data_IF_374488917497
#
_entry.id   IF_374488917497
#
_cell.length_a   1.000
_cell.length_b   1.000
_cell.length_c   1.000
_cell.angle_alpha   90.00
_cell.angle_beta   90.00
_cell.angle_gamma   90.00
#
_symmetry.space_group_name_H-M   'P 1'
#
loop_
_entity.id
_entity.type
_entity.pdbx_description
1 polymer ?
#
# COMPACT_ATOMS: atom_id res chain seq x y z
N UNK A 1 1.63 19.41 -7.71
CA UNK A 1 2.37 19.43 -9.73
C UNK A 1 0.50 19.22 -10.21
N UNK A 2 0.62 20.60 -10.64
CA UNK A 2 -1.12 20.87 -11.18
C UNK A 2 -1.23 20.96 -12.71
N UNK A 3 -0.69 20.78 -13.13
CA UNK A 3 -0.45 20.69 -14.43
C UNK A 3 -0.32 19.70 -15.78
N UNK A 4 -0.91 18.29 -15.10
CA UNK A 4 -0.68 16.92 -15.73
C UNK A 4 -1.91 16.98 -17.18
N UNK A 5 -3.12 17.26 -16.54
CA UNK A 5 -4.02 16.97 -17.49
C UNK A 5 -4.63 18.58 -17.99
N UNK A 6 -5.77 18.42 -18.84
CA UNK A 6 -6.38 19.67 -19.42
C UNK A 6 -7.08 19.40 -20.32
N UNK A 7 -8.16 20.53 -20.84
CA UNK A 7 -8.69 20.15 -22.10
C UNK A 7 -8.30 21.15 -23.07
N UNK A 8 -7.66 20.88 -24.38
CA UNK A 8 -7.21 22.07 -25.16
C UNK A 8 -8.45 23.10 -25.95
N UNK A 9 -7.95 23.50 -27.01
CA UNK A 9 -9.10 24.80 -27.40
C UNK A 9 -9.70 23.82 -27.79
N UNK A 10 -9.69 22.89 -28.83
CA UNK A 10 -11.06 21.97 -29.16
C UNK A 10 -11.71 21.29 -28.20
N UNK A 11 -11.72 21.38 -26.47
CA UNK A 11 -12.36 20.50 -25.71
C UNK A 11 -11.98 19.34 -25.68
N UNK A 12 -10.82 18.57 -26.57
CA UNK A 12 -10.01 17.41 -26.09
C UNK A 12 -9.33 17.24 -24.98
N UNK A 13 -9.97 16.11 -24.01
CA UNK A 13 -8.93 15.52 -22.66
C UNK A 13 -7.92 15.59 -23.08
N UNK A 14 -7.12 16.25 -22.81
CA UNK A 14 -5.46 15.91 -22.84
C UNK A 14 -4.54 15.53 -21.30
N UNK A 15 -3.46 14.74 -21.51
CA UNK A 15 -2.74 14.06 -20.66
C UNK A 15 -1.28 13.91 -20.81
N UNK A 16 -0.28 15.18 -20.12
CA UNK A 16 1.09 15.50 -20.33
C UNK A 16 1.68 14.23 -19.17
N UNK A 17 1.69 12.77 -20.06
CA UNK A 17 2.43 12.12 -18.77
C UNK A 17 4.14 12.62 -18.22
N UNK A 18 4.78 13.69 -18.59
CA UNK A 18 5.42 13.44 -17.90
C UNK A 18 5.62 14.46 -16.35
N UNK A 19 4.36 14.88 -16.62
CA UNK A 19 3.84 15.56 -15.35
C UNK A 19 2.63 15.12 -14.16
N UNK A 20 2.44 13.67 -14.79
CA UNK A 20 1.25 12.81 -14.46
C UNK A 20 2.59 12.11 -13.71
N UNK A 21 1.55 11.91 -12.36
CA UNK A 21 2.19 11.22 -11.30
C UNK A 21 1.47 10.01 -10.44
N UNK A 22 0.60 9.68 -11.89
CA UNK A 22 -0.12 8.39 -11.42
C UNK A 22 -1.19 8.43 -10.44
N UNK A 23 -1.43 9.65 -10.12
CA UNK A 23 -2.17 10.36 -8.32
C UNK A 23 -3.81 9.43 -8.85
N UNK A 24 -4.02 9.20 -10.26
CA UNK A 24 -5.50 8.80 -10.49
C UNK A 24 -6.89 9.64 -9.69
N UNK A 25 -6.08 10.59 -9.39
CA UNK A 25 -7.36 11.96 -8.88
C UNK A 25 -8.19 12.10 -9.89
N UNK A 26 -7.68 12.33 -11.31
CA UNK A 26 -8.38 12.72 -12.48
C UNK A 26 -9.37 11.90 -12.85
N UNK A 27 -9.31 10.11 -12.08
CA UNK A 27 -10.09 8.98 -12.46
C UNK A 27 -11.49 9.30 -11.56
N UNK A 28 -10.65 9.02 -10.48
CA UNK A 28 -11.84 9.15 -9.27
C UNK A 28 -12.64 10.92 -9.11
N UNK A 29 -12.89 11.97 -9.65
CA UNK A 29 -13.04 12.85 -9.62
C UNK A 29 -14.00 13.12 -10.86
N UNK A 30 -13.84 11.86 -11.72
CA UNK A 30 -15.02 12.27 -13.31
C UNK A 30 -16.31 11.74 -12.83
N UNK A 31 -17.05 12.32 -12.90
CA UNK A 31 -18.25 12.35 -12.87
C UNK A 31 -19.32 11.52 -13.39
N UNK A 32 -18.78 10.96 -14.84
CA UNK A 32 -19.07 10.52 -15.67
C UNK A 32 -18.17 9.19 -15.75
N UNK A 33 -17.41 8.78 -15.31
CA UNK A 33 -16.55 7.75 -15.46
C UNK A 33 -15.78 7.64 -16.83
N UNK A 34 -15.74 8.89 -17.72
CA UNK A 34 -15.10 8.81 -18.84
C UNK A 34 -13.54 8.64 -19.19
N UNK A 35 -13.07 8.87 -17.89
CA UNK A 35 -11.69 8.26 -18.01
C UNK A 35 -10.85 7.40 -16.66
N UNK A 36 -10.49 6.17 -17.72
CA UNK A 36 -10.63 5.27 -17.02
C UNK A 36 -8.76 4.80 -17.23
N UNK A 37 -8.34 3.98 -15.92
CA UNK A 37 -6.68 3.84 -16.54
C UNK A 37 -6.78 1.98 -16.33
N UNK A 38 -6.15 2.06 -18.16
CA UNK A 38 -6.00 0.85 -18.76
C UNK A 38 -5.17 -0.23 -18.01
N UNK A 39 -4.19 0.70 -16.83
CA UNK A 39 -3.25 -0.38 -16.61
C UNK A 39 -2.78 -0.50 -15.18
N UNK A 40 -2.69 -1.51 -14.86
CA UNK A 40 -2.79 -1.78 -13.63
C UNK A 40 -1.16 -1.44 -12.13
N UNK A 41 -0.56 -0.46 -12.87
CA UNK A 41 0.13 -0.08 -12.67
C UNK A 41 0.70 0.66 -10.89
N UNK A 42 0.23 -0.28 -10.22
CA UNK A 42 0.42 -0.49 -8.72
C UNK A 42 0.94 -1.20 -8.08
N UNK A 43 2.08 -2.06 -9.84
CA UNK A 43 2.97 -2.96 -9.00
C UNK A 43 4.44 -2.06 -9.34
N UNK A 44 4.07 -0.95 -10.53
CA UNK A 44 5.27 0.11 -10.80
C UNK A 44 5.27 0.56 -9.05
N UNK A 45 4.21 1.24 -8.59
CA UNK A 45 4.30 2.15 -8.01
C UNK A 45 5.20 1.12 -6.15
N UNK A 46 4.52 0.06 -6.44
CA UNK A 46 5.12 -1.13 -5.27
C UNK A 46 6.36 -1.52 -5.67
N UNK A 47 6.76 -1.65 -6.55
CA UNK A 47 8.42 -2.05 -7.12
C UNK A 47 9.47 -0.55 -7.27
N UNK A 48 8.51 0.95 -7.24
CA UNK A 48 9.40 2.18 -7.09
C UNK A 48 9.77 2.44 -5.59
N UNK A 49 8.64 1.95 -4.24
CA UNK A 49 9.01 1.73 -3.16
C UNK A 49 9.91 0.51 -2.70
N UNK A 50 10.10 -0.63 -3.37
CA UNK A 50 11.01 -1.31 -2.85
C UNK A 50 12.61 -0.63 -3.39
N UNK A 51 12.64 0.10 -4.60
CA UNK A 51 13.76 0.84 -5.24
C UNK A 51 14.07 1.49 -4.09
N UNK A 52 13.43 2.71 -4.05
CA UNK A 52 13.35 3.74 -2.66
C UNK A 52 14.51 3.17 -1.80
N UNK A 53 13.50 2.19 -0.73
CA UNK A 53 13.77 1.06 0.40
C UNK A 53 15.14 0.82 -0.07
N UNK A 54 15.57 0.20 -0.86
CA UNK A 54 17.10 -0.47 -1.29
C UNK A 54 17.93 0.47 -1.33
N UNK A 55 18.04 1.56 -1.70
CA UNK A 55 18.87 3.24 -1.77
C UNK A 55 19.34 3.63 -0.28
N UNK A 56 17.92 3.38 0.17
CA UNK A 56 17.94 3.86 1.58
C UNK A 56 19.13 2.89 2.65
N UNK A 57 18.80 1.64 2.52
CA UNK A 57 19.35 0.74 2.86
C UNK A 57 21.13 0.51 3.10
N UNK A 58 21.42 0.92 1.54
CA UNK A 58 22.64 0.82 1.19
C UNK A 58 23.53 1.89 1.76
N UNK A 59 23.02 3.10 2.63
CA UNK A 59 23.60 4.06 3.32
C UNK A 59 24.08 3.07 4.97
N UNK A 60 23.55 2.31 5.49
CA UNK A 60 23.66 1.92 6.37
C UNK A 60 25.00 0.47 6.42
N UNK A 61 25.64 0.11 7.30
CA UNK A 61 26.84 -0.73 7.20
C UNK A 61 25.92 -2.15 7.44
N UNK A 62 26.31 -3.44 6.68
CA UNK A 62 25.57 -4.44 6.73
C UNK A 62 25.32 -4.63 8.55
N UNK A 63 23.96 -4.73 8.43
CA UNK A 63 23.81 -5.59 10.34
C UNK A 63 22.72 -4.43 11.12
N UNK A 64 23.57 -3.55 10.47
CA UNK A 64 23.63 -1.61 11.49
C UNK A 64 21.92 -1.55 11.47
N UNK A 65 20.88 -2.22 10.48
CA UNK A 65 19.46 -1.90 10.70
C UNK A 65 18.51 -2.95 11.60
N UNK A 66 17.69 -2.35 12.49
CA UNK A 66 16.44 -2.85 12.92
C UNK A 66 15.52 -2.46 12.37
N UNK A 67 14.10 -3.27 12.47
CA UNK A 67 12.97 -3.00 11.49
C UNK A 67 11.90 -3.40 13.10
N UNK A 68 11.05 -2.32 12.88
CA UNK A 68 9.65 -2.48 14.45
C UNK A 68 8.64 -1.43 13.59
N UNK A 69 7.58 -2.42 13.31
CA UNK A 69 6.40 -2.25 13.07
C UNK A 69 5.03 -2.13 14.10
N UNK A 70 4.39 -0.91 13.80
CA UNK A 70 3.14 -0.65 15.02
C UNK A 70 1.72 -1.26 14.02
N UNK A 71 1.54 -1.96 14.82
CA UNK A 71 -0.02 -2.76 13.89
C UNK A 71 -0.98 -2.35 15.07
N UNK A 72 -1.37 -1.27 14.84
CA UNK A 72 -2.44 0.09 15.80
C UNK A 72 -3.06 0.61 15.10
N UNK A 73 -4.33 0.85 15.62
CA UNK A 73 -5.48 1.71 14.77
C UNK A 73 -5.26 1.60 13.25
N UNK A 74 -5.38 0.12 12.84
CA UNK A 74 -5.45 0.01 11.49
C UNK A 74 -6.58 0.19 10.93
N UNK A 75 -6.71 1.39 10.22
CA UNK A 75 -7.78 1.97 9.11
C UNK A 75 -8.20 1.82 7.75
N UNK A 76 -9.14 2.09 7.08
CA UNK A 76 -9.07 1.68 5.43
C UNK A 76 -8.77 2.84 4.91
N UNK A 77 -8.84 3.70 5.79
CA UNK A 77 -7.92 5.14 4.93
C UNK A 77 -6.97 5.77 5.36
N UNK A 78 -5.96 6.74 4.40
CA UNK A 78 -4.93 7.05 5.01
C UNK A 78 -4.93 8.29 6.16
N UNK A 79 -5.01 8.88 7.20
CA UNK A 79 -5.17 9.75 7.80
C UNK A 79 -4.57 11.04 7.04
N UNK A 80 -3.90 11.05 6.55
CA UNK A 80 -3.23 12.08 5.40
C UNK A 80 -4.41 13.43 5.35
N UNK A 81 -5.35 13.09 5.29
CA UNK A 81 -6.46 14.18 5.21
C UNK A 81 -7.48 14.59 6.32
N UNK A 82 -6.55 14.75 7.26
CA UNK A 82 -6.63 15.39 8.52
C UNK A 82 -8.35 14.68 9.09
N UNK A 83 -8.63 13.04 8.86
CA UNK A 83 -9.55 12.99 9.91
C UNK A 83 -9.00 11.14 9.49
N UNK A 84 -9.94 10.58 10.52
CA UNK A 84 -9.53 8.78 10.37
C UNK A 84 -10.88 8.34 10.42
N UNK A 85 -10.78 6.94 10.25
CA UNK A 85 -11.63 6.41 10.33
C UNK A 85 -11.61 4.76 11.39
N UNK A 86 -12.97 4.40 11.84
CA UNK A 86 -12.69 3.61 12.83
C UNK A 86 -11.87 2.51 12.46
N UNK A 87 -11.01 2.00 13.83
CA UNK A 87 -10.36 0.55 13.63
C UNK A 87 -11.27 -0.74 12.37
N UNK A 88 -10.52 -1.09 10.99
CA UNK A 88 -10.68 -1.89 10.16
C UNK A 88 -10.66 -3.47 11.09
N UNK A 89 -9.15 -3.67 12.21
CA UNK A 89 -9.33 -4.77 12.55
C UNK A 89 -8.82 -4.27 13.73
N UNK A 90 -8.78 -5.39 14.73
CA UNK A 90 -8.18 -4.67 16.49
C UNK A 90 -6.93 -4.68 15.87
N UNK A 91 -5.88 -4.15 17.10
CA UNK A 91 -4.48 -3.76 17.31
C UNK A 91 -3.62 -5.22 17.44
N UNK A 92 -2.75 -5.57 16.60
CA UNK A 92 -2.48 -6.91 16.73
C UNK A 92 -0.96 -6.36 17.56
N UNK A 93 -0.36 -4.84 17.87
CA UNK A 93 0.89 -4.82 19.05
C UNK A 93 1.88 -4.31 18.03
N UNK A 94 3.24 -4.99 18.49
CA UNK A 94 4.34 -4.54 18.35
C UNK A 94 5.13 -5.44 17.15
N UNK A 95 5.57 -5.62 16.33
CA UNK A 95 6.86 -6.40 15.65
C UNK A 95 7.85 -6.21 15.70
N UNK A 96 9.03 -6.72 15.70
CA UNK A 96 10.27 -6.32 15.45
C UNK A 96 11.22 -7.51 14.13
N UNK A 97 12.08 -6.95 13.70
CA UNK A 97 12.72 -8.19 12.78
C UNK A 97 14.19 -7.21 12.39
N UNK A 98 15.19 -8.17 12.15
CA UNK A 98 16.45 -7.89 11.62
C UNK A 98 16.53 -7.95 10.05
N UNK A 99 15.29 -8.72 10.01
CA UNK A 99 14.89 -8.71 7.80
C UNK A 99 13.76 -8.21 7.72
N UNK A 100 13.77 -7.24 6.94
CA UNK A 100 12.64 -6.30 6.32
C UNK A 100 11.83 -6.78 5.55
N UNK A 101 11.98 -8.15 4.85
CA UNK A 101 11.33 -8.28 4.44
C UNK A 101 10.21 -9.38 5.12
N UNK A 102 10.69 -10.16 6.59
CA UNK A 102 9.70 -11.29 7.03
C UNK A 102 9.15 -10.29 8.01
N UNK A 103 9.37 -8.99 8.58
CA UNK A 103 9.03 -8.83 9.07
C UNK A 103 7.41 -7.77 8.38
N UNK A 104 7.62 -7.68 7.37
CA UNK A 104 6.72 -7.05 6.52
C UNK A 104 5.59 -7.82 6.06
N UNK A 105 5.83 -9.11 5.58
CA UNK A 105 5.41 -10.40 5.62
C UNK A 105 4.70 -10.84 7.06
N UNK A 106 5.25 -10.60 8.08
CA UNK A 106 4.84 -11.15 9.08
C UNK A 106 3.50 -10.04 9.31
N UNK A 107 3.75 -8.69 9.09
CA UNK A 107 2.68 -7.91 9.78
C UNK A 107 1.32 -7.94 8.53
N UNK A 108 1.61 -8.31 7.91
CA UNK A 108 0.27 -8.92 6.59
C UNK A 108 -0.63 -10.05 6.63
N UNK A 109 0.59 -10.76 7.15
CA UNK A 109 -0.24 -11.80 7.35
C UNK A 109 -0.63 -12.11 8.67
N UNK A 110 -1.13 -11.28 9.31
CA UNK A 110 -1.48 -10.87 10.64
C UNK A 110 -2.61 -9.94 10.57
N UNK A 111 -2.89 -9.62 9.81
CA UNK A 111 -4.03 -8.53 8.93
C UNK A 111 -5.22 -9.70 8.40
N UNK A 112 -6.03 -10.10 9.06
CA UNK A 112 -7.08 -11.14 9.11
C UNK A 112 -8.33 -10.75 8.40
N UNK A 113 -8.97 -11.03 7.74
CA UNK A 113 -10.25 -10.74 7.28
C UNK A 113 -11.57 -11.23 7.97
N UNK A 114 -10.96 -12.42 8.97
CA UNK A 114 -12.56 -12.94 10.25
C UNK A 114 -11.27 -11.93 11.67
N UNK A 115 -10.80 -10.89 11.31
CA UNK A 115 -10.86 -9.77 12.17
C UNK A 115 -11.65 -8.79 11.70
N UNK A 116 -12.17 -8.83 10.88
CA UNK A 116 -12.87 -7.03 10.03
C UNK A 116 -13.49 -6.78 11.33
N UNK A 117 -13.92 -5.88 11.47
CA UNK A 117 -14.52 -4.64 12.01
C UNK A 117 -15.34 -3.77 11.38
N UNK A 118 -16.72 -4.70 11.04
CA UNK A 118 -17.35 -3.51 9.88
C UNK A 118 -17.70 -2.36 9.70
N UNK A 119 -17.52 -1.96 10.96
CA UNK A 119 -17.56 -0.36 11.92
C UNK A 119 -16.36 0.08 11.03
N UNK A 120 -15.29 -0.13 10.87
CA UNK A 120 -14.08 0.28 10.30
C UNK A 120 -13.80 0.36 8.38
N UNK A 121 -15.31 -0.31 7.76
CA UNK A 121 -15.35 -0.27 6.59
C UNK A 121 -16.16 1.33 6.13
N UNK A 122 -15.89 1.76 5.14
CA UNK A 122 -16.28 3.03 4.67
C UNK A 122 -17.64 2.84 3.97
N UNK A 123 -18.68 4.05 4.00
CA UNK A 123 -20.21 3.85 3.64
C UNK A 123 -20.05 3.74 2.00
N UNK A 124 -20.40 2.81 1.33
CA UNK A 124 -20.52 2.70 0.00
C UNK A 124 -19.57 1.91 -0.81
N UNK A 125 -18.29 1.48 -0.36
CA UNK A 125 -17.15 0.48 -0.29
C UNK A 125 -17.35 -0.84 -0.41
N UNK A 126 -17.09 -1.36 -1.13
CA UNK A 126 -17.73 -3.07 -1.38
C UNK A 126 -16.67 -3.54 -1.28
N UNK A 127 -16.57 -4.87 -0.58
CA UNK A 127 -15.49 -5.96 -0.30
C UNK A 127 -15.02 -7.01 -1.58
N UNK A 128 -14.25 -7.26 -1.81
CA UNK A 128 -13.79 -8.22 -2.86
C UNK A 128 -14.57 -9.21 -2.06
N UNK A 129 -14.25 -10.64 -2.46
CA UNK A 129 -14.81 -11.84 -2.65
C UNK A 129 -13.28 -12.47 -1.93
N UNK A 130 -11.98 -12.86 -2.65
CA UNK A 130 -11.01 -12.77 -2.09
C UNK A 130 -9.82 -12.66 -1.90
N UNK A 131 -8.63 -13.00 -1.50
CA UNK A 131 -7.13 -12.56 -1.29
C UNK A 131 -7.30 -11.68 0.30
N UNK A 132 -6.79 -11.47 0.42
CA UNK A 132 -5.88 -10.70 1.69
C UNK A 132 -7.27 -9.43 2.78
N UNK A 133 -7.33 -9.20 3.48
CA UNK A 133 -8.64 -7.97 3.43
C UNK A 133 -7.95 -6.42 2.77
N UNK A 134 -6.99 -6.16 2.74
CA UNK A 134 -6.91 -4.95 1.86
C UNK A 134 -6.50 -5.24 0.48
N UNK A 135 -7.03 -6.51 -0.12
CA UNK A 135 -6.72 -6.46 -1.45
C UNK A 135 -8.68 -6.22 -1.65
N UNK A 136 -9.13 -7.29 -0.82
CA UNK A 136 -10.50 -6.93 -0.92
C UNK A 136 -11.16 -5.53 -0.78
N UNK A 137 -10.39 -4.82 0.07
CA UNK A 137 -11.09 -3.50 0.38
C UNK A 137 -10.36 -2.68 -1.03
N UNK A 138 -9.35 -2.74 -1.60
CA UNK A 138 -8.76 -1.66 -2.31
C UNK A 138 -8.55 -2.44 -3.94
N UNK A 139 -8.86 -3.54 -3.81
CA UNK A 139 -8.35 -4.17 -5.02
C UNK A 139 -7.07 -4.46 -5.17
N UNK A 140 -5.97 -4.45 -4.30
CA UNK A 140 -4.77 -4.47 -4.68
C UNK A 140 -4.45 -5.57 -4.02
N UNK A 141 -2.98 -6.39 -4.56
CA UNK A 141 -2.45 -7.07 -3.98
C UNK A 141 -1.39 -6.40 -3.07
N UNK A 142 -1.76 -6.88 -1.73
CA UNK A 142 -0.12 -6.30 -0.85
C UNK A 142 1.16 -6.90 -0.72
N UNK A 143 1.05 -8.16 -1.43
CA UNK A 143 2.28 -9.18 -1.31
C UNK A 143 2.97 -8.38 -2.65
N UNK A 144 2.90 -7.95 -3.11
CA UNK A 144 3.84 -7.45 -4.72
C UNK A 144 5.66 -6.79 -4.14
N UNK A 145 5.05 -5.45 -2.58
CA UNK A 145 6.07 -5.32 -2.54
C UNK A 145 7.11 -6.24 -1.83
N UNK A 146 6.49 -6.98 -1.68
CA UNK A 146 7.17 -8.32 -0.78
C UNK A 146 8.27 -9.06 -1.89
N UNK A 147 7.57 -9.29 -3.03
CA UNK A 147 8.21 -9.78 -4.41
C UNK A 147 9.28 -8.87 -4.59
N UNK A 148 9.24 -7.56 -4.87
CA UNK A 148 9.77 -6.47 -5.12
C UNK A 148 11.20 -6.89 -4.18
N UNK A 149 10.87 -6.82 -2.58
CA UNK A 149 12.19 -6.82 -2.06
C UNK A 149 12.95 -7.96 -1.92
N UNK A 150 12.72 -9.09 -2.07
CA UNK A 150 13.14 -10.45 -2.24
C UNK A 150 14.08 -10.16 -4.13
N UNK A 151 13.39 -9.82 -4.48
CA UNK A 151 14.38 -9.65 -5.87
C UNK A 151 15.49 -9.20 -5.94
N UNK A 152 15.35 -7.81 -5.08
CA UNK A 152 16.45 -7.44 -4.21
C UNK A 152 17.47 -7.92 -3.83
N UNK A 153 17.14 -8.77 -2.78
CA UNK A 153 18.27 -9.83 -1.75
C UNK A 153 17.88 -8.67 -0.62
N UNK A 154 16.84 -7.96 -0.21
CA UNK A 154 16.76 -7.55 1.38
C UNK A 154 16.74 -8.17 2.07
N UNK A 155 15.72 -9.76 1.90
CA UNK A 155 15.63 -10.51 3.20
C UNK A 155 14.64 -11.63 2.32
N UNK A 156 13.81 -12.30 3.52
CA UNK A 156 13.47 -13.71 2.90
C UNK A 156 11.38 -13.70 3.70
N UNK A 157 11.01 -14.11 2.78
CA UNK A 157 9.44 -13.74 2.84
C UNK A 157 8.93 -15.16 4.20
N UNK A 158 10.11 -15.92 4.99
CA UNK A 158 9.90 -17.02 5.64
C UNK A 158 10.68 -16.36 7.20
N UNK A 159 9.30 -16.66 7.53
CA UNK A 159 9.48 -16.12 9.05
C UNK A 159 9.11 -17.12 10.40
N UNK A 160 9.67 -17.18 11.46
CA UNK A 160 9.21 -17.84 12.37
C UNK A 160 8.59 -16.56 13.80
N UNK A 161 7.14 -16.71 14.05
CA UNK A 161 6.89 -15.86 15.29
C UNK A 161 7.19 -16.66 16.96
N UNK A 162 8.39 -15.37 17.24
CA UNK A 162 9.00 -15.61 18.68
C UNK A 162 7.97 -14.65 19.45
N UNK A 163 6.61 -15.22 20.62
CA UNK A 163 6.47 -14.10 21.49
C UNK A 163 7.20 -13.58 22.81
N UNK A 164 7.71 -12.61 22.53
CA UNK A 164 8.60 -12.32 24.22
C UNK A 164 7.83 -11.75 25.21
N UNK A 165 7.78 -12.38 26.30
CA UNK A 165 7.07 -12.45 27.35
C UNK A 165 7.94 -11.66 28.25
#
# INVERSE_FOLDING_TARGET
NHSANKFNEQNEYEIFFHHCTYCQHCVKVCPTGAIIMNDNRFRDFQTGMAICTEEVLKTFDPGNVFYINFLMNITALCDCWGFTTPSLVPDIGIMASTDIVAIERACIDAIKFENLIMAGVPQGMELGASGHLFERLHGKNPYIQLEELVKRGLGTQEYVLQEIK
#
